data_IF_633352121344
#
_entry.id   IF_633352121344
#
_cell.length_a   1.000
_cell.length_b   1.000
_cell.length_c   1.000
_cell.angle_alpha   90.00
_cell.angle_beta   90.00
_cell.angle_gamma   90.00
#
_symmetry.space_group_name_H-M   'P 1'
#
loop_
_entity.id
_entity.type
_entity.pdbx_description
1 polymer ?
#
# COMPACT_ATOMS: atom_id res chain seq x y z
N UNK A 1 11.08 -0.30 -24.78
CA UNK A 1 11.86 0.87 -23.52
C UNK A 1 12.10 0.32 -22.30
N UNK A 2 12.99 0.97 -21.35
CA UNK A 2 12.96 1.07 -20.18
C UNK A 2 12.21 2.11 -19.75
N UNK A 3 11.91 2.13 -18.89
CA UNK A 3 11.59 4.00 -18.25
C UNK A 3 12.78 4.39 -18.01
N UNK A 4 12.51 5.79 -18.60
CA UNK A 4 13.47 6.94 -17.63
C UNK A 4 13.33 7.23 -16.57
N UNK A 5 14.19 6.96 -15.45
CA UNK A 5 14.38 7.36 -13.94
C UNK A 5 14.92 9.14 -13.96
N UNK A 6 14.18 10.19 -14.06
CA UNK A 6 14.25 11.15 -13.85
C UNK A 6 14.25 12.19 -12.15
N UNK A 7 15.45 12.45 -12.00
CA UNK A 7 15.32 13.77 -10.76
C UNK A 7 14.03 14.72 -11.01
N UNK A 8 12.89 14.84 -10.22
CA UNK A 8 12.11 15.94 -10.06
C UNK A 8 12.62 17.37 -8.97
N UNK A 9 12.90 18.35 -9.85
CA UNK A 9 13.76 19.51 -8.98
C UNK A 9 13.33 19.93 -7.72
N UNK A 10 11.91 20.03 -8.10
CA UNK A 10 11.25 20.69 -7.24
C UNK A 10 10.27 20.63 -6.32
N UNK A 11 10.37 18.97 -5.36
CA UNK A 11 9.87 18.09 -4.96
C UNK A 11 9.83 18.61 -3.50
N UNK A 12 8.78 18.67 -2.70
CA UNK A 12 8.90 18.49 -0.78
C UNK A 12 7.69 17.34 -0.51
N UNK A 13 8.57 16.89 0.99
CA UNK A 13 7.87 16.02 1.60
C UNK A 13 8.06 16.38 3.15
N UNK A 14 7.24 16.74 3.60
CA UNK A 14 6.66 16.99 5.10
C UNK A 14 5.39 15.96 5.73
N UNK A 15 5.37 16.17 6.76
CA UNK A 15 4.02 15.33 8.04
C UNK A 15 4.48 15.16 9.45
N UNK A 16 3.50 14.84 10.01
CA UNK A 16 3.44 14.74 11.21
C UNK A 16 3.28 13.30 11.53
N UNK A 17 4.01 12.69 12.29
CA UNK A 17 4.08 11.23 12.78
C UNK A 17 3.63 11.38 14.17
N UNK A 18 2.62 10.44 14.78
CA UNK A 18 2.46 10.51 15.94
C UNK A 18 1.95 8.66 16.75
N UNK A 19 2.90 8.39 17.28
CA UNK A 19 3.05 6.78 17.91
C UNK A 19 2.65 6.94 19.41
N UNK A 20 1.79 6.25 20.40
CA UNK A 20 1.51 6.40 20.88
C UNK A 20 1.26 4.91 21.62
N UNK A 21 1.79 4.49 22.56
CA UNK A 21 1.64 3.19 23.48
C UNK A 21 1.42 3.00 24.85
N UNK A 22 -0.13 2.18 24.85
CA UNK A 22 -1.06 2.52 26.18
C UNK A 22 -0.63 0.85 26.81
N UNK A 23 -0.40 0.73 28.38
CA UNK A 23 -0.59 -0.48 28.81
C UNK A 23 -1.06 -0.39 30.03
N UNK A 24 -2.37 -0.26 29.99
CA UNK A 24 -3.81 0.10 31.26
C UNK A 24 -3.24 -1.15 32.15
N UNK A 25 -2.94 -2.36 31.48
CA UNK A 25 -2.73 -3.72 32.62
C UNK A 25 -1.54 -4.41 32.22
N UNK A 26 -1.19 -5.47 32.71
CA UNK A 26 -0.26 -6.54 32.54
C UNK A 26 -0.24 -6.99 31.44
N UNK A 27 -1.70 -7.39 30.82
CA UNK A 27 -2.05 -8.95 29.71
C UNK A 27 -2.56 -7.79 28.70
N UNK A 28 -3.01 -6.39 28.57
CA UNK A 28 -3.15 -5.75 27.54
C UNK A 28 -2.29 -4.44 27.33
N UNK A 29 -2.06 -4.53 26.15
CA UNK A 29 -1.37 -3.20 25.15
C UNK A 29 -1.74 -3.12 23.74
N UNK A 30 -2.30 -1.62 23.57
CA UNK A 30 -2.28 -1.01 22.64
C UNK A 30 -1.50 -0.14 21.91
N UNK A 31 -0.61 0.17 20.58
CA UNK A 31 -0.05 0.36 20.03
C UNK A 31 -0.97 1.19 19.17
N UNK A 32 -0.36 2.40 18.71
CA UNK A 32 -1.17 2.84 17.42
C UNK A 32 0.24 3.96 16.58
N UNK A 33 0.10 4.05 15.79
CA UNK A 33 0.45 4.71 14.64
C UNK A 33 -0.19 5.82 13.63
N UNK A 34 0.11 6.86 13.60
CA UNK A 34 -0.74 7.82 12.20
C UNK A 34 0.61 8.60 12.36
N UNK A 35 0.05 8.64 10.52
CA UNK A 35 1.28 9.59 9.80
C UNK A 35 -0.06 10.42 9.00
N UNK A 36 0.28 11.64 9.13
CA UNK A 36 -0.33 12.58 8.15
C UNK A 36 0.52 13.37 7.24
N UNK A 37 0.75 12.93 6.23
CA UNK A 37 1.95 13.57 5.06
C UNK A 37 1.13 14.38 4.01
N UNK A 38 1.85 15.62 3.79
CA UNK A 38 1.83 16.25 2.03
C UNK A 38 3.20 15.83 1.39
N UNK A 39 3.47 15.41 0.24
CA UNK A 39 4.35 14.99 -0.62
C UNK A 39 3.72 15.54 -1.77
N UNK A 40 4.20 16.42 -2.29
CA UNK A 40 4.16 17.02 -3.47
C UNK A 40 5.33 17.43 -4.24
N UNK A 41 5.23 17.41 -6.03
CA UNK A 41 5.98 18.20 -6.52
C UNK A 41 5.84 20.09 -7.29
N UNK A 42 6.00 20.37 -7.25
CA UNK A 42 5.73 21.99 -7.46
C UNK A 42 5.32 22.30 -8.63
N UNK A 43 6.47 21.61 -10.06
CA UNK A 43 6.51 21.74 -11.20
C UNK A 43 6.80 20.28 -11.70
N UNK A 44 5.56 19.74 -12.37
CA UNK A 44 5.91 18.10 -12.58
C UNK A 44 5.52 18.27 -14.90
N UNK A 45 6.35 18.15 -15.19
CA UNK A 45 6.36 17.44 -16.69
C UNK A 45 6.11 16.47 -17.52
N UNK A 46 4.84 16.28 -17.62
CA UNK A 46 4.17 14.96 -17.94
C UNK A 46 5.02 15.21 -19.41
N UNK A 47 5.78 13.56 -19.64
CA UNK A 47 5.75 13.60 -21.23
C UNK A 47 4.77 12.52 -21.95
N UNK A 48 3.20 12.74 -22.86
CA UNK A 48 2.95 12.38 -23.30
C UNK A 48 3.46 11.73 -24.46
N UNK A 49 3.14 9.92 -25.02
CA UNK A 49 3.79 9.75 -26.19
C UNK A 49 2.66 9.77 -27.02
N UNK A 50 2.45 9.87 -28.36
CA UNK A 50 1.39 9.81 -29.12
C UNK A 50 1.55 8.58 -30.30
N UNK A 51 0.23 8.27 -30.78
CA UNK A 51 0.82 7.34 -32.08
C UNK A 51 -1.07 7.52 -32.55
N UNK A 52 -0.68 7.20 -33.60
CA UNK A 52 -1.70 7.05 -34.78
C UNK A 52 -1.79 5.55 -35.45
N UNK A 53 -3.08 4.99 -35.39
CA UNK A 53 -3.24 3.21 -35.34
C UNK A 53 -3.87 3.22 -36.65
N UNK A 54 -2.83 2.62 -38.07
CA UNK A 54 -3.34 2.57 -39.15
C UNK A 54 -4.20 1.46 -39.38
N UNK A 55 -5.26 1.18 -40.40
CA UNK A 55 -6.37 0.35 -40.88
C UNK A 55 -5.61 -1.36 -41.21
N UNK A 56 -4.48 -1.55 -41.13
CA UNK A 56 -3.86 -2.50 -41.15
C UNK A 56 -3.26 -3.16 -39.87
N UNK A 57 -3.36 -2.69 -39.00
CA UNK A 57 -3.40 -2.70 -37.13
C UNK A 57 -2.32 -2.06 -36.84
N UNK A 58 -0.87 -1.68 -37.52
CA UNK A 58 -0.05 -0.93 -37.53
C UNK A 58 -0.02 0.29 -36.82
N UNK A 59 0.72 0.74 -35.88
CA UNK A 59 1.24 1.87 -35.33
C UNK A 59 1.86 2.62 -35.72
N UNK A 60 1.85 4.22 -35.65
CA UNK A 60 3.13 5.60 -35.85
C UNK A 60 3.03 6.25 -34.76
N UNK A 61 4.24 6.28 -34.60
CA UNK A 61 4.18 7.38 -33.10
C UNK A 61 4.78 8.50 -34.00
N UNK A 62 3.63 9.37 -32.87
CA UNK A 62 3.52 10.96 -32.93
C UNK A 62 4.45 11.19 -32.06
N UNK A 63 4.35 13.16 -32.43
CA UNK A 63 5.70 13.63 -31.62
C UNK A 63 4.92 13.87 -30.01
N UNK A 64 5.76 13.14 -29.11
CA UNK A 64 5.43 13.12 -27.46
C UNK A 64 5.27 14.79 -27.06
N UNK A 65 4.29 14.91 -26.23
CA UNK A 65 3.30 16.33 -25.85
C UNK A 65 3.99 16.65 -24.30
N UNK A 66 4.51 17.62 -24.14
CA UNK A 66 5.18 17.77 -22.81
C UNK A 66 3.77 18.60 -22.08
N UNK A 67 3.22 18.10 -21.24
CA UNK A 67 2.14 18.62 -20.35
C UNK A 67 2.82 19.16 -18.93
N UNK A 68 2.59 20.76 -18.60
CA UNK A 68 3.11 20.75 -17.32
C UNK A 68 2.12 20.96 -16.34
N UNK A 69 2.41 20.46 -14.92
CA UNK A 69 1.40 20.15 -13.78
C UNK A 69 1.98 21.06 -12.97
N UNK A 70 0.74 21.52 -12.09
CA UNK A 70 1.82 22.44 -10.75
C UNK A 70 0.96 21.79 -9.52
N UNK A 71 1.86 21.32 -8.40
CA UNK A 71 1.60 21.07 -6.54
C UNK A 71 0.80 19.54 -6.89
N UNK A 72 1.22 18.66 -7.84
CA UNK A 72 1.08 17.47 -7.78
C UNK A 72 1.23 16.54 -6.83
N UNK A 73 0.72 15.32 -6.16
CA UNK A 73 1.14 14.58 -5.79
C UNK A 73 2.32 13.59 -6.00
N UNK A 74 2.85 13.10 -5.19
CA UNK A 74 3.95 12.31 -5.58
C UNK A 74 3.43 11.26 -5.49
N UNK A 75 3.63 9.90 -6.71
CA UNK A 75 2.86 8.79 -7.25
C UNK A 75 3.09 8.29 -5.88
N UNK A 76 2.33 7.15 -5.57
CA UNK A 76 2.30 6.13 -4.49
C UNK A 76 2.78 6.55 -3.07
N UNK A 77 2.46 7.78 -2.98
CA UNK A 77 2.53 8.53 -1.68
C UNK A 77 1.08 9.20 -0.71
N UNK A 78 0.79 7.75 0.10
CA UNK A 78 -0.69 8.28 0.56
C UNK A 78 -0.72 9.58 1.54
N UNK A 79 -1.52 10.58 1.74
CA UNK A 79 -1.31 11.74 2.48
C UNK A 79 -1.72 11.43 3.96
N UNK A 80 -2.73 9.68 4.11
CA UNK A 80 -2.93 9.66 5.38
C UNK A 80 -2.16 7.76 5.65
N UNK A 81 -1.93 7.49 6.52
CA UNK A 81 -1.71 6.20 7.10
C UNK A 81 -1.84 6.23 8.49
N UNK A 82 -2.25 5.04 8.74
CA UNK A 82 -2.79 4.71 10.29
C UNK A 82 -2.50 2.89 10.80
N UNK A 83 -1.79 2.68 11.63
CA UNK A 83 -1.74 1.46 12.26
C UNK A 83 -1.74 1.49 13.50
N UNK A 84 -2.48 0.45 13.89
CA UNK A 84 -3.34 -0.18 15.06
C UNK A 84 -2.65 -1.53 15.24
N UNK A 85 -2.48 -1.64 17.12
CA UNK A 85 -2.10 -2.72 17.27
C UNK A 85 -2.66 -3.24 18.82
N UNK A 86 -3.65 -4.12 18.74
CA UNK A 86 -4.43 -4.31 20.48
C UNK A 86 -3.19 -5.68 20.59
N UNK A 87 -2.68 -5.80 21.32
CA UNK A 87 -2.33 -6.80 22.03
C UNK A 87 -2.68 -7.53 23.29
N UNK A 88 -3.19 -8.97 23.44
CA UNK A 88 -3.39 -9.38 24.56
C UNK A 88 -2.40 -10.47 25.22
N UNK A 89 -1.87 -10.74 26.48
CA UNK A 89 -0.99 -12.04 26.68
C UNK A 89 -1.45 -12.00 28.50
N UNK A 90 -2.09 -13.54 28.35
CA UNK A 90 -2.02 -13.90 29.42
C UNK A 90 -2.35 -15.38 29.85
N UNK A 91 -1.49 -16.03 30.83
CA UNK A 91 -1.30 -17.23 31.02
C UNK A 91 -0.44 -18.03 29.80
N UNK A 92 0.17 -17.76 29.30
CA UNK A 92 0.34 -18.69 27.49
C UNK A 92 -0.31 -18.10 26.45
N UNK A 93 -1.43 -17.78 26.49
CA UNK A 93 -2.56 -17.08 25.72
C UNK A 93 -1.79 -16.15 25.37
N UNK A 94 -1.78 -15.96 23.40
CA UNK A 94 -1.31 -14.64 23.13
C UNK A 94 -2.35 -14.14 21.84
N UNK A 95 -3.00 -13.21 22.12
CA UNK A 95 -3.67 -12.42 20.91
C UNK A 95 -3.24 -11.32 20.65
N UNK A 96 -2.98 -10.91 19.06
CA UNK A 96 -3.00 -9.84 18.59
C UNK A 96 -3.53 -9.16 17.09
N UNK A 97 -4.56 -8.33 17.79
CA UNK A 97 -5.35 -7.16 16.21
C UNK A 97 -4.43 -6.65 15.66
N UNK A 98 -3.57 -6.51 14.37
CA UNK A 98 -3.22 -5.90 13.82
C UNK A 98 -4.10 -5.10 12.79
N UNK A 99 -4.29 -3.76 12.31
CA UNK A 99 -4.92 -3.35 11.65
C UNK A 99 -4.05 -1.90 10.81
N UNK A 100 -4.76 -1.78 9.58
CA UNK A 100 -3.62 -0.91 9.07
C UNK A 100 -4.77 -0.16 7.92
N UNK A 101 -4.39 1.38 8.21
CA UNK A 101 -5.68 2.44 6.70
C UNK A 101 -4.32 2.54 5.86
N UNK A 102 -4.88 2.81 4.80
CA UNK A 102 -3.87 3.40 3.78
C UNK A 102 -5.09 4.46 3.04
N UNK A 103 -4.75 5.57 2.73
CA UNK A 103 -5.96 6.40 2.05
C UNK A 103 -5.32 6.55 0.38
N UNK A 104 -5.96 6.94 -0.16
CA UNK A 104 -6.38 7.05 -1.68
C UNK A 104 -4.99 7.27 -2.00
N UNK A 105 -4.08 6.79 -3.29
CA UNK A 105 -2.89 7.29 -3.77
C UNK A 105 -2.69 7.58 -5.76
N UNK A 106 -2.12 8.51 -5.91
CA UNK A 106 -1.99 8.55 -7.65
C UNK A 106 -1.01 7.39 -7.74
N UNK A 107 -1.01 6.72 -9.13
CA UNK A 107 -0.27 6.08 -9.57
C UNK A 107 0.95 6.37 -10.50
N UNK A 108 0.62 7.62 -10.92
CA UNK A 108 1.59 8.61 -11.61
C UNK A 108 1.50 10.19 -10.80
N UNK A 109 2.53 10.98 -10.97
CA UNK A 109 2.75 12.59 -10.88
C UNK A 109 1.91 13.33 -11.71
N UNK A 110 1.49 12.75 -12.96
CA UNK A 110 0.11 13.81 -13.28
C UNK A 110 -0.95 13.40 -12.58
N UNK A 111 -1.13 13.12 -11.55
CA UNK A 111 -2.62 13.03 -10.65
C UNK A 111 -4.33 12.87 -11.09
N UNK A 112 -3.81 11.90 -12.39
CA UNK A 112 -4.78 11.23 -13.37
C UNK A 112 -6.15 10.52 -12.06
N UNK A 113 -7.08 11.14 -11.95
CA UNK A 113 -8.26 9.76 -10.92
C UNK A 113 -8.19 8.98 -11.41
N UNK A 114 -8.65 8.61 -12.88
CA UNK A 114 -8.24 7.07 -13.36
C UNK A 114 -7.65 6.34 -12.82
N UNK A 115 -6.15 6.87 -12.54
CA UNK A 115 -5.57 5.99 -12.11
C UNK A 115 -4.86 6.48 -10.90
N UNK A 116 -5.52 5.57 -9.98
CA UNK A 116 -5.36 5.40 -8.44
C UNK A 116 -5.36 4.28 -7.66
N UNK A 117 -5.18 3.82 -6.91
CA UNK A 117 -5.47 3.25 -5.52
C UNK A 117 -6.22 3.12 -4.68
N UNK A 118 -7.48 2.92 -4.67
CA UNK A 118 -7.96 2.91 -3.56
C UNK A 118 -7.26 3.05 -1.90
N UNK A 119 -8.64 3.48 -1.28
CA UNK A 119 -7.86 3.89 0.30
C UNK A 119 -8.99 2.33 0.52
N UNK A 120 -7.62 1.69 1.69
CA UNK A 120 -8.72 0.23 2.21
C UNK A 120 -8.11 0.25 3.69
N UNK A 121 -8.82 -0.73 3.97
CA UNK A 121 -8.51 -0.94 5.94
C UNK A 121 -8.32 -2.60 6.12
N UNK A 122 -6.97 -3.01 6.03
CA UNK A 122 -7.02 -4.57 6.23
C UNK A 122 -6.79 -4.79 7.60
N UNK A 123 -6.65 -5.84 8.13
CA UNK A 123 -7.05 -6.36 10.04
C UNK A 123 -6.55 -7.55 9.47
N UNK A 124 -5.04 -7.94 10.55
CA UNK A 124 -5.12 -9.60 10.70
C UNK A 124 -5.20 -10.15 12.16
N UNK A 125 -5.85 -11.22 12.75
CA UNK A 125 -5.64 -11.81 13.60
C UNK A 125 -4.45 -12.51 13.81
N UNK A 126 -3.65 -12.46 14.87
CA UNK A 126 -2.40 -13.70 15.37
C UNK A 126 -3.41 -14.18 17.19
N UNK A 127 -2.89 -15.46 16.86
CA UNK A 127 -3.27 -16.45 17.65
C UNK A 127 -2.68 -16.92 18.46
N UNK A 128 -1.84 -17.18 19.52
CA UNK A 128 -0.94 -18.61 20.07
C UNK A 128 -1.09 -18.88 21.30
N UNK A 129 -1.28 -20.11 21.65
CA UNK A 129 -1.18 -20.43 22.92
C UNK A 129 -0.18 -21.42 23.02
N UNK A 130 1.17 -20.97 24.62
CA UNK A 130 2.48 -21.62 24.72
C UNK A 130 2.04 -22.32 26.48
N UNK A 131 2.67 -23.57 25.74
CA UNK A 131 2.58 -24.74 26.80
C UNK A 131 4.11 -25.23 27.19
N UNK A 132 4.05 -25.36 28.29
CA UNK A 132 5.61 -26.37 28.95
C UNK A 132 5.27 -27.74 29.33
N UNK A 133 5.53 -28.77 28.43
CA UNK A 133 5.34 -30.33 29.14
C UNK A 133 6.92 -30.55 30.22
N UNK A 134 6.29 -31.18 31.26
CA UNK A 134 7.30 -31.36 31.98
C UNK A 134 8.71 -32.23 31.22
N UNK A 135 8.86 -33.14 30.51
CA UNK A 135 9.73 -33.88 30.46
C UNK A 135 11.31 -33.89 29.09
N UNK A 136 10.15 -33.32 28.44
CA UNK A 136 11.75 -33.35 27.41
C UNK A 136 11.58 -31.83 26.64
N UNK A 137 10.48 -31.18 26.66
CA UNK A 137 10.18 -30.08 25.52
C UNK A 137 10.43 -29.04 26.84
N UNK A 138 10.97 -27.40 26.92
CA UNK A 138 11.12 -26.64 27.46
C UNK A 138 9.80 -25.57 26.93
N UNK A 139 9.53 -25.56 26.21
CA UNK A 139 8.11 -25.10 25.67
C UNK A 139 7.51 -25.70 24.28
N UNK A 140 6.11 -25.42 24.17
CA UNK A 140 5.32 -25.65 23.22
C UNK A 140 4.46 -24.21 22.60
N UNK A 141 4.80 -23.81 21.28
CA UNK A 141 3.91 -22.98 21.24
C UNK A 141 2.68 -23.10 19.29
N UNK A 142 2.02 -23.44 19.96
CA UNK A 142 0.51 -23.68 18.76
C UNK A 142 0.25 -22.12 18.21
N UNK A 143 0.18 -21.94 17.17
CA UNK A 143 -0.21 -20.58 17.00
C UNK A 143 -1.33 -20.46 15.67
N UNK A 144 -2.01 -19.64 15.22
CA UNK A 144 -2.86 -19.38 13.64
C UNK A 144 -2.61 -17.85 13.48
N UNK A 145 -2.22 -17.33 12.23
CA UNK A 145 -2.65 -16.12 11.83
C UNK A 145 -3.72 -16.24 10.48
N UNK A 146 -4.83 -15.15 11.15
CA UNK A 146 -5.62 -14.83 10.10
C UNK A 146 -5.40 -13.49 9.17
N UNK A 147 -4.91 -13.50 8.05
CA UNK A 147 -4.82 -12.46 7.49
C UNK A 147 -6.09 -11.98 6.50
N UNK A 148 -6.03 -10.85 6.38
CA UNK A 148 -7.34 -10.19 6.27
C UNK A 148 -8.55 -10.30 6.87
N UNK A 149 -8.61 -10.61 8.24
CA UNK A 149 -9.93 -11.13 8.61
C UNK A 149 -11.13 -10.52 8.58
N UNK A 150 -11.23 -9.42 7.99
CA UNK A 150 -12.86 -8.88 7.20
C UNK A 150 -12.86 -9.15 5.46
N UNK A 151 -12.09 -9.97 5.13
CA UNK A 151 -12.41 -9.95 3.58
C UNK A 151 -11.89 -9.17 2.84
N UNK A 152 -11.20 -7.92 3.03
CA UNK A 152 -11.51 -6.48 2.16
C UNK A 152 -11.26 -7.01 1.27
N UNK A 153 -11.52 -6.45 -0.38
CA UNK A 153 -10.71 -6.40 -1.51
C UNK A 153 -10.40 -5.39 -2.00
N UNK A 154 -8.78 -5.42 -1.74
CA UNK A 154 -8.11 -4.15 -2.52
C UNK A 154 -6.61 -4.24 -3.12
N UNK A 155 -6.30 -3.10 -3.83
CA UNK A 155 -5.27 -3.39 -3.80
C UNK A 155 -3.93 -2.66 -3.14
N UNK A 156 -2.73 -2.67 -3.22
CA UNK A 156 -1.75 -2.19 -2.81
C UNK A 156 -0.69 -1.42 -3.73
N UNK A 157 -0.69 -2.14 -4.81
CA UNK A 157 0.44 -1.70 -5.69
C UNK A 157 -0.55 -1.39 -7.23
N UNK A 158 0.46 -1.10 -8.38
CA UNK A 158 -0.13 -1.09 -9.71
C UNK A 158 0.75 -0.76 -10.73
N UNK A 159 0.45 -0.66 -12.13
CA UNK A 159 1.29 0.30 -12.80
C UNK A 159 0.05 1.23 -13.84
N UNK A 160 1.18 2.07 -13.97
CA UNK A 160 -0.12 3.31 -14.83
C UNK A 160 0.29 4.02 -16.08
N UNK A 161 0.22 4.07 -17.31
CA UNK A 161 0.51 4.45 -18.15
C UNK A 161 -0.58 5.43 -19.10
N UNK A 162 -0.23 6.62 -19.77
CA UNK A 162 -1.18 7.14 -20.84
C UNK A 162 -0.26 7.63 -21.71
N UNK A 163 -1.09 7.76 -23.06
CA UNK A 163 -1.12 7.99 -24.29
C UNK A 163 -1.60 9.06 -24.72
N UNK A 164 -1.95 9.51 -26.38
CA UNK A 164 -2.39 10.27 -26.78
C UNK A 164 -2.84 9.65 -28.45
N UNK A 165 -4.01 9.47 -28.79
CA UNK A 165 -4.30 8.72 -29.86
C UNK A 165 -5.04 9.70 -30.80
N UNK A 166 -4.07 10.33 -31.87
CA UNK A 166 -4.32 11.29 -33.33
C UNK A 166 -3.89 12.95 -32.48
N UNK A 167 -5.03 13.21 -31.42
CA UNK A 167 -5.30 14.35 -31.06
C UNK A 167 -5.18 14.28 -29.50
N UNK A 168 -4.67 15.25 -28.54
CA UNK A 168 -4.68 15.00 -26.83
C UNK A 168 -6.21 14.97 -26.42
N UNK A 169 -7.19 15.22 -27.21
CA UNK A 169 -8.77 14.70 -26.98
C UNK A 169 -8.89 13.38 -26.34
N UNK A 170 -8.32 12.76 -27.22
CA UNK A 170 -8.17 10.91 -27.57
C UNK A 170 -6.95 10.89 -26.59
N UNK A 171 -7.00 11.19 -25.32
CA UNK A 171 -6.18 10.76 -24.10
C UNK A 171 -6.28 9.23 -23.69
N UNK A 172 -5.55 8.40 -23.58
CA UNK A 172 -5.68 7.22 -23.18
C UNK A 172 -5.06 7.08 -21.86
N UNK A 173 -6.14 6.30 -20.87
CA UNK A 173 -5.26 6.25 -19.56
C UNK A 173 -5.31 4.76 -19.27
N UNK A 174 -4.42 4.25 -19.24
CA UNK A 174 -4.26 2.69 -18.57
C UNK A 174 -3.36 2.23 -17.22
N UNK A 175 -4.23 0.79 -16.32
CA UNK A 175 -3.88 0.46 -15.26
C UNK A 175 -3.61 -0.22 -15.17
N UNK A 176 -3.10 -1.36 -14.66
CA UNK A 176 -2.87 -2.64 -14.20
C UNK A 176 -2.74 -2.70 -12.47
N UNK A 177 -3.73 -3.65 -11.58
CA UNK A 177 -3.57 -3.25 -10.29
C UNK A 177 -3.23 -4.91 -9.41
N UNK A 178 -2.88 -4.71 -8.71
CA UNK A 178 -1.79 -5.89 -7.90
C UNK A 178 -3.11 -6.35 -6.81
N UNK A 179 -3.93 -7.17 -7.53
CA UNK A 179 -5.06 -7.43 -6.00
C UNK A 179 -4.13 -8.64 -4.95
N UNK A 180 -4.73 -7.79 -3.56
CA UNK A 180 -4.04 -8.80 -2.65
C UNK A 180 -5.30 -10.00 -2.18
N UNK A 181 -4.86 -10.98 -1.65
CA UNK A 181 -5.46 -12.25 -1.06
C UNK A 181 -6.21 -11.46 -0.01
N UNK A 182 -7.59 -12.49 -0.37
CA UNK A 182 -8.79 -12.33 0.33
C UNK A 182 -8.26 -12.76 1.98
N UNK A 183 -9.20 -13.34 2.85
CA UNK A 183 -9.16 -14.14 3.80
C UNK A 183 -7.91 -14.91 3.79
N UNK A 184 -6.71 -15.58 3.91
CA UNK A 184 -6.38 -16.67 4.05
C UNK A 184 -5.59 -16.93 5.85
N UNK A 185 -5.66 -18.62 6.29
CA UNK A 185 -5.18 -18.80 7.46
C UNK A 185 -3.38 -19.62 7.55
N UNK A 186 -2.98 -19.41 8.17
CA UNK A 186 -1.57 -19.93 8.31
C UNK A 186 -1.41 -20.39 9.83
N UNK A 187 -1.06 -21.91 9.84
CA UNK A 187 -0.66 -22.18 11.28
C UNK A 187 0.72 -22.65 11.24
N UNK A 188 1.24 -22.35 12.64
CA UNK A 188 2.44 -22.86 12.93
C UNK A 188 2.13 -23.49 14.53
N UNK A 189 3.62 -24.28 14.69
CA UNK A 189 3.80 -24.93 15.57
C UNK A 189 5.51 -24.92 15.77
N UNK A 190 5.50 -24.65 17.48
CA UNK A 190 7.22 -24.27 17.62
C UNK A 190 7.50 -25.38 18.98
N UNK A 191 8.64 -25.57 18.77
CA UNK A 191 9.36 -26.54 19.76
C UNK A 191 10.34 -25.87 20.50
N UNK A 192 10.52 -25.56 21.46
CA UNK A 192 12.12 -24.98 22.14
C UNK A 192 12.58 -26.68 23.13
N UNK A 193 13.99 -26.48 23.01
CA UNK A 193 14.35 -27.86 23.94
C UNK A 193 15.44 -27.31 24.79
#
# INVERSE_FOLDING_TARGET
GEALTENVPDSYRMGIEIMLGIKPCKWFQWDINATWSKNRIQDFVESLPGYHYNDDGSSTSLPTIQIKHKDTHIAFSPDFLLNNRFSFNYKGFEAALQSQFVSKQYMTNAEVEELTLDKYFVSNLNLAYSFRPKKVLKEVTIGFTVYNLFNEKYENNGWASSDYTDTLENRGNYAGYAAQAGTNVMGHVSFRF
#
